data_IF_789751179179
#
_entry.id   IF_789751179179
#
_cell.length_a   1.000
_cell.length_b   1.000
_cell.length_c   1.000
_cell.angle_alpha   90.00
_cell.angle_beta   90.00
_cell.angle_gamma   90.00
#
_symmetry.space_group_name_H-M   'P 1'
#
loop_
_entity.id
_entity.type
_entity.pdbx_description
1 polymer ?
#
# COMPACT_ATOMS: atom_id res chain seq x y z
N UNK A 1 14.13 13.86 12.21
CA UNK A 1 13.26 13.51 10.74
C UNK A 1 13.46 14.63 9.93
N UNK A 2 13.10 15.81 10.54
CA UNK A 2 12.77 16.96 10.07
C UNK A 2 13.47 17.42 8.87
N UNK A 3 15.05 17.23 8.59
CA UNK A 3 15.66 17.57 7.73
C UNK A 3 15.49 16.21 6.60
N UNK A 4 15.90 15.22 7.15
CA UNK A 4 15.65 14.01 5.87
C UNK A 4 14.05 14.61 5.04
N UNK A 5 12.86 14.51 5.57
CA UNK A 5 11.85 15.29 5.73
C UNK A 5 11.65 16.26 4.71
N UNK A 6 12.08 17.39 4.99
CA UNK A 6 12.90 18.60 3.95
C UNK A 6 13.27 18.13 2.99
N UNK A 7 14.51 17.45 2.82
CA UNK A 7 15.46 17.38 1.65
C UNK A 7 13.98 16.38 0.55
N UNK A 8 13.84 15.44 1.12
CA UNK A 8 12.83 14.38 0.86
C UNK A 8 11.57 15.55 0.42
N UNK A 9 11.06 16.48 0.98
CA UNK A 9 10.02 17.74 0.46
C UNK A 9 10.58 18.30 -0.79
N UNK A 10 12.14 18.63 -0.80
CA UNK A 10 12.34 19.05 -2.03
C UNK A 10 12.26 18.35 -3.36
N UNK A 11 12.46 16.93 -3.02
CA UNK A 11 12.75 15.96 -4.16
C UNK A 11 11.57 15.76 -4.46
N UNK A 12 10.17 15.79 -3.83
CA UNK A 12 9.03 15.12 -4.15
C UNK A 12 7.79 16.38 -4.56
N UNK A 13 8.32 17.76 -4.12
CA UNK A 13 7.11 18.46 -4.45
C UNK A 13 6.17 18.41 -6.14
N UNK A 14 7.00 17.62 -6.88
CA UNK A 14 6.50 18.19 -8.08
C UNK A 14 6.16 16.65 -8.89
N UNK A 15 6.37 15.28 -8.39
CA UNK A 15 6.84 14.22 -9.25
C UNK A 15 5.90 12.98 -8.95
N UNK A 16 4.96 13.60 -8.19
CA UNK A 16 3.32 12.68 -9.00
C UNK A 16 2.96 12.27 -9.97
N UNK A 17 4.09 12.45 -11.19
CA UNK A 17 3.74 12.65 -12.66
C UNK A 17 3.00 11.39 -13.27
N UNK A 18 3.66 10.28 -12.39
CA UNK A 18 3.40 8.72 -12.78
C UNK A 18 1.78 8.82 -12.10
N UNK A 19 1.48 9.23 -11.37
CA UNK A 19 0.17 8.89 -10.49
C UNK A 19 -0.72 8.96 -11.32
N UNK A 20 -1.50 10.21 -12.08
CA UNK A 20 -2.26 10.15 -12.85
C UNK A 20 -2.33 9.52 -14.20
N UNK A 21 -1.45 9.47 -14.98
CA UNK A 21 -1.39 8.43 -16.55
C UNK A 21 -1.98 7.01 -15.90
N UNK A 22 -1.02 6.64 -14.60
CA UNK A 22 -1.20 4.86 -14.31
C UNK A 22 -3.07 4.68 -13.69
N UNK A 23 -3.71 5.42 -13.49
CA UNK A 23 -4.83 5.19 -13.40
C UNK A 23 -6.10 5.65 -14.31
N UNK A 24 -5.24 6.43 -15.40
CA UNK A 24 -5.91 6.73 -16.55
C UNK A 24 -5.87 5.35 -17.46
N UNK A 25 -4.54 4.43 -17.53
CA UNK A 25 -4.71 3.34 -18.21
C UNK A 25 -5.34 2.38 -17.58
N UNK A 26 -5.94 2.00 -15.91
CA UNK A 26 -6.55 1.22 -15.33
C UNK A 26 -8.25 1.36 -15.72
N UNK A 27 -8.56 2.81 -15.87
CA UNK A 27 -9.88 2.66 -16.38
C UNK A 27 -9.96 2.41 -17.27
N UNK A 28 -9.21 2.55 -18.46
CA UNK A 28 -9.61 1.92 -19.68
C UNK A 28 -9.73 0.10 -20.15
N UNK A 29 -9.74 -0.13 -18.77
CA UNK A 29 -9.77 -1.53 -18.55
C UNK A 29 -11.30 -2.03 -17.65
N UNK A 30 -11.91 -1.38 -16.89
CA UNK A 30 -12.71 -0.95 -16.02
C UNK A 30 -13.87 -1.72 -17.53
N UNK A 31 -15.49 -2.12 -17.11
CA UNK A 31 -16.29 -2.50 -17.32
C UNK A 31 -17.20 -1.95 -18.16
N UNK A 32 -17.24 -1.76 -19.53
CA UNK A 32 -17.81 -0.94 -20.26
C UNK A 32 -19.15 -0.01 -19.71
N UNK A 33 -19.80 -0.78 -19.42
CA UNK A 33 -21.24 -0.02 -18.42
C UNK A 33 -20.62 1.07 -17.77
N UNK A 34 -19.77 0.88 -17.08
CA UNK A 34 -19.18 2.14 -16.07
C UNK A 34 -18.30 3.06 -17.07
N UNK A 35 -17.63 2.47 -18.34
CA UNK A 35 -17.02 3.74 -19.80
C UNK A 35 -18.36 4.52 -20.38
N UNK A 36 -19.17 3.72 -19.95
CA UNK A 36 -20.72 4.14 -20.77
C UNK A 36 -21.13 5.79 -19.98
N UNK A 37 -20.85 5.43 -18.52
CA UNK A 37 -21.59 6.60 -17.60
C UNK A 37 -21.31 7.87 -18.30
N UNK A 38 -22.35 8.95 -18.09
CA UNK A 38 -22.32 10.11 -18.72
C UNK A 38 -21.88 11.48 -17.31
N UNK A 39 -21.58 12.51 -17.95
CA UNK A 39 -21.61 13.81 -17.27
C UNK A 39 -21.44 14.53 -17.81
N UNK A 40 -22.89 15.05 -18.00
CA UNK A 40 -23.39 15.99 -18.65
C UNK A 40 -23.79 15.49 -19.76
N UNK A 41 -23.50 15.89 -21.05
CA UNK A 41 -23.66 15.26 -22.44
C UNK A 41 -22.47 14.24 -22.48
N UNK A 42 -21.29 14.24 -22.20
CA UNK A 42 -20.08 13.57 -22.45
C UNK A 42 -20.10 12.33 -21.41
N UNK A 43 -19.58 11.42 -22.49
CA UNK A 43 -19.01 10.05 -21.41
C UNK A 43 -17.88 10.45 -20.61
N UNK A 44 -17.37 9.26 -20.15
CA UNK A 44 -16.14 9.41 -19.34
C UNK A 44 -14.77 9.48 -19.32
N UNK A 45 -15.06 8.88 -21.14
CA UNK A 45 -13.74 8.80 -22.26
C UNK A 45 -13.60 10.13 -22.60
N UNK A 46 -14.25 11.20 -22.90
CA UNK A 46 -14.84 12.47 -23.35
C UNK A 46 -14.00 13.26 -22.52
N UNK A 47 -13.29 14.61 -23.17
CA UNK A 47 -13.12 15.82 -22.32
C UNK A 47 -12.76 15.87 -21.18
N UNK A 48 -11.89 14.43 -20.65
CA UNK A 48 -11.49 14.96 -19.24
C UNK A 48 -12.65 15.04 -18.28
N UNK A 49 -13.64 14.51 -18.51
CA UNK A 49 -14.98 14.12 -17.67
C UNK A 49 -14.29 12.90 -16.49
N UNK A 50 -13.23 12.35 -16.62
CA UNK A 50 -12.96 11.05 -15.82
C UNK A 50 -12.38 11.62 -14.99
N UNK A 51 -11.35 13.04 -15.35
CA UNK A 51 -10.14 12.89 -14.35
C UNK A 51 -10.76 14.47 -13.61
N UNK A 52 -12.48 15.11 -14.07
CA UNK A 52 -13.20 16.35 -13.50
C UNK A 52 -13.87 14.99 -12.42
N UNK A 53 -14.31 13.89 -12.76
CA UNK A 53 -15.06 12.73 -11.72
C UNK A 53 -13.59 12.43 -10.68
N UNK A 54 -12.86 11.82 -10.80
CA UNK A 54 -11.65 11.56 -9.76
C UNK A 54 -11.29 12.89 -8.94
N UNK A 55 -11.04 14.51 -9.21
CA UNK A 55 -11.11 15.49 -8.90
C UNK A 55 -11.85 15.31 -7.57
N UNK A 56 -13.39 15.57 -7.98
CA UNK A 56 -14.70 15.67 -7.18
C UNK A 56 -14.53 14.45 -6.23
N UNK A 57 -14.46 12.94 -6.12
CA UNK A 57 -14.10 12.07 -5.16
C UNK A 57 -13.30 12.43 -4.04
N UNK A 58 -12.25 13.08 -4.41
CA UNK A 58 -10.98 13.34 -3.90
C UNK A 58 -11.34 14.36 -2.89
N UNK A 59 -12.00 15.69 -3.44
CA UNK A 59 -12.50 16.69 -3.04
C UNK A 59 -13.78 16.90 -2.04
N UNK A 60 -14.64 16.28 -2.59
CA UNK A 60 -15.67 15.58 -1.77
C UNK A 60 -15.66 14.88 -0.38
N UNK A 61 -14.47 13.46 -0.52
CA UNK A 61 -14.54 12.62 0.79
C UNK A 61 -12.97 13.42 1.47
N UNK A 62 -12.52 14.59 1.02
CA UNK A 62 -11.32 15.39 2.37
C UNK A 62 -12.22 16.11 2.99
N UNK A 63 -13.63 16.67 2.08
CA UNK A 63 -14.22 17.76 2.87
C UNK A 63 -15.42 17.67 3.22
N UNK A 64 -15.65 16.49 3.65
CA UNK A 64 -16.52 15.61 4.44
C UNK A 64 -16.20 14.29 5.02
N UNK A 65 -16.65 14.34 6.33
CA UNK A 65 -16.17 12.59 7.14
C UNK A 65 -17.09 11.79 7.16
N UNK A 66 -16.49 10.38 7.41
CA UNK A 66 -17.52 9.40 7.36
C UNK A 66 -18.18 9.37 6.11
N UNK A 67 -18.21 9.58 5.12
CA UNK A 67 -18.15 9.73 3.23
C UNK A 67 -18.67 8.08 3.44
N UNK A 68 -19.96 7.53 2.85
CA UNK A 68 -20.33 6.23 2.40
C UNK A 68 -20.25 6.13 1.14
N UNK A 69 -20.01 4.94 -0.13
CA UNK A 69 -19.96 5.43 -1.23
C UNK A 69 -21.04 5.74 -1.94
N UNK A 70 -22.15 5.78 -1.56
CA UNK A 70 -23.29 6.38 -2.05
C UNK A 70 -23.39 7.46 -1.55
N UNK A 71 -22.80 8.23 -0.66
CA UNK A 71 -22.83 9.86 -0.20
C UNK A 71 -22.40 10.83 -1.18
N UNK A 72 -21.32 10.41 -1.98
CA UNK A 72 -20.58 10.14 -3.23
C UNK A 72 -21.17 10.55 -4.08
N UNK A 73 -21.47 9.24 -4.65
CA UNK A 73 -22.07 8.97 -5.79
C UNK A 73 -23.44 10.38 -6.22
N UNK A 74 -24.05 10.26 -4.68
CA UNK A 74 -25.14 11.24 -4.38
C UNK A 74 -24.62 12.60 -4.85
N UNK A 75 -23.60 13.15 -4.48
CA UNK A 75 -22.77 14.13 -4.42
C UNK A 75 -22.42 14.32 -6.24
N UNK A 76 -21.94 13.38 -7.09
CA UNK A 76 -21.69 13.46 -7.75
C UNK A 76 -22.68 13.62 -8.90
N UNK A 77 -23.60 13.07 -8.55
CA UNK A 77 -25.18 13.50 -9.51
C UNK A 77 -25.48 14.81 -9.39
N UNK A 78 -25.49 15.53 -7.94
CA UNK A 78 -25.95 16.89 -7.81
C UNK A 78 -24.73 17.70 -8.28
N UNK A 79 -23.53 17.58 -8.23
CA UNK A 79 -22.37 18.51 -8.90
C UNK A 79 -21.96 18.55 -9.88
N UNK A 80 -21.47 17.04 -10.41
CA UNK A 80 -21.49 16.70 -12.00
C UNK A 80 -22.30 16.65 -12.90
N UNK A 81 -23.27 16.41 -12.29
CA UNK A 81 -24.32 16.31 -13.67
C UNK A 81 -24.64 14.90 -14.26
N UNK A 82 -24.26 13.71 -13.19
CA UNK A 82 -24.16 12.51 -13.21
C UNK A 82 -25.12 11.99 -13.68
N UNK A 83 -25.38 10.89 -14.62
CA UNK A 83 -26.90 10.60 -15.00
C UNK A 83 -27.54 10.13 -14.04
N UNK A 84 -28.50 10.18 -13.48
CA UNK A 84 -29.35 9.93 -12.70
C UNK A 84 -30.25 8.32 -12.50
N UNK A 85 -30.54 7.41 -13.28
CA UNK A 85 -31.13 6.86 -13.41
C UNK A 85 -30.81 5.74 -12.83
N UNK A 86 -31.64 5.15 -12.20
CA UNK A 86 -31.81 3.90 -11.00
C UNK A 86 -30.64 2.29 -11.98
N UNK A 87 -31.10 2.53 -13.01
CA UNK A 87 -30.00 1.57 -13.18
C UNK A 87 -28.24 1.37 -13.93
N UNK A 88 -28.06 2.94 -13.49
CA UNK A 88 -26.76 3.82 -13.64
C UNK A 88 -26.06 3.76 -12.68
N UNK A 89 -26.99 3.46 -10.94
CA UNK A 89 -26.54 3.53 -9.57
C UNK A 89 -25.39 2.76 -9.66
N UNK A 90 -25.01 1.29 -9.51
CA UNK A 90 -24.50 -0.22 -9.84
C UNK A 90 -23.44 0.60 -10.41
N UNK A 91 -23.54 0.81 -11.75
CA UNK A 91 -21.85 1.41 -12.26
C UNK A 91 -21.74 2.45 -11.72
N UNK A 92 -22.03 3.30 -11.01
CA UNK A 92 -21.69 5.07 -10.98
C UNK A 92 -21.08 3.88 -9.18
N UNK A 93 -21.34 3.50 -8.26
CA UNK A 93 -21.37 2.68 -7.00
C UNK A 93 -19.50 2.18 -7.58
N UNK A 94 -19.28 1.46 -8.46
CA UNK A 94 -18.10 0.62 -9.11
C UNK A 94 -17.39 1.74 -9.45
N UNK A 95 -17.75 2.17 -10.07
CA UNK A 95 -16.55 3.86 -10.81
C UNK A 95 -15.95 4.38 -9.08
N UNK A 96 -17.03 5.21 -8.25
CA UNK A 96 -16.38 5.70 -6.74
C UNK A 96 -15.61 4.60 -6.11
N UNK A 97 -16.31 3.18 -5.96
CA UNK A 97 -15.21 2.41 -5.43
C UNK A 97 -13.62 2.65 -6.14
N UNK A 98 -13.28 2.22 -7.41
CA UNK A 98 -12.13 2.10 -7.96
C UNK A 98 -11.61 3.34 -7.94
N UNK A 99 -12.03 4.37 -8.12
CA UNK A 99 -11.68 5.75 -7.53
C UNK A 99 -11.04 5.55 -6.40
N UNK A 100 -11.39 4.98 -5.00
CA UNK A 100 -11.41 5.62 -3.79
C UNK A 100 -10.32 4.58 -3.57
N UNK A 101 -10.22 3.27 -4.10
CA UNK A 101 -9.05 2.23 -4.30
C UNK A 101 -7.76 2.98 -5.29
N UNK A 102 -7.85 3.17 -5.81
CA UNK A 102 -6.80 3.94 -6.38
C UNK A 102 -6.37 5.17 -5.96
N UNK A 103 -6.80 5.97 -5.39
CA UNK A 103 -6.63 7.29 -4.45
C UNK A 103 -5.94 7.40 -3.39
N UNK A 104 -6.49 5.94 -2.39
CA UNK A 104 -5.77 5.60 -1.21
C UNK A 104 -5.06 4.37 -1.65
N UNK A 105 -4.54 3.81 -2.20
CA UNK A 105 -3.65 2.43 -2.22
C UNK A 105 -4.01 1.63 -1.54
N UNK A 106 -5.12 1.70 -0.93
CA UNK A 106 -5.22 0.61 0.45
C UNK A 106 -5.88 -0.69 -0.36
N UNK A 107 -6.16 -0.56 -1.52
CA UNK A 107 -6.94 -1.85 -2.23
C UNK A 107 -6.86 -1.45 -3.18
N UNK A 108 -6.94 -2.95 -4.00
CA UNK A 108 -6.51 -2.61 -5.50
C UNK A 108 -8.23 -2.93 -6.49
N UNK A 109 -9.06 -2.12 -7.01
CA UNK A 109 -10.24 -2.97 -7.49
C UNK A 109 -10.10 -4.08 -8.89
N UNK A 110 -10.88 -5.13 -8.19
CA UNK A 110 -11.05 -5.89 -8.97
C UNK A 110 -11.91 -5.12 -10.48
N UNK A 111 -11.26 -4.72 -11.53
CA UNK A 111 -12.00 -5.11 -12.75
C UNK A 111 -12.52 -5.89 -13.67
N UNK A 112 -13.97 -6.39 -14.27
CA UNK A 112 -14.47 -7.24 -15.07
C UNK A 112 -14.16 -8.64 -14.04
N UNK A 113 -14.33 -9.00 -12.83
CA UNK A 113 -14.21 -9.94 -12.50
C UNK A 113 -15.69 -10.36 -11.79
N UNK A 114 -16.19 -9.52 -11.35
CA UNK A 114 -17.63 -9.61 -10.92
C UNK A 114 -18.85 -9.07 -11.74
N UNK A 115 -19.93 -9.21 -11.25
CA UNK A 115 -21.10 -8.61 -11.59
C UNK A 115 -21.24 -7.35 -10.77
N UNK A 116 -21.99 -6.54 -11.70
CA UNK A 116 -22.13 -4.85 -11.41
C UNK A 116 -22.95 -4.53 -9.85
N UNK A 117 -23.54 -6.06 -9.40
CA UNK A 117 -23.82 -6.41 -8.10
C UNK A 117 -22.87 -6.24 -6.47
N UNK A 118 -21.52 -6.36 -7.48
CA UNK A 118 -20.57 -7.15 -6.72
C UNK A 118 -19.11 -5.95 -7.01
N UNK A 119 -18.78 -5.48 -5.31
CA UNK A 119 -17.42 -4.81 -5.11
C UNK A 119 -16.51 -5.64 -5.31
N UNK A 120 -15.71 -5.37 -5.74
CA UNK A 120 -14.19 -6.89 -5.80
C UNK A 120 -12.81 -5.85 -5.25
N UNK A 121 -12.60 -6.33 -4.25
CA UNK A 121 -10.67 -6.59 -4.60
C UNK A 121 -9.97 -7.46 -5.18
N UNK A 122 -8.83 -7.03 -6.10
CA UNK A 122 -7.93 -7.96 -6.66
C UNK A 122 -7.46 -8.81 -5.70
N UNK A 123 -7.29 -9.96 -5.60
CA UNK A 123 -6.19 -10.69 -5.33
C UNK A 123 -5.03 -10.80 -5.83
N UNK A 124 -4.09 -10.15 -5.27
CA UNK A 124 -2.30 -10.27 -5.88
C UNK A 124 -1.75 -12.35 -6.24
N UNK A 125 -2.56 -12.31 -7.26
CA UNK A 125 -1.95 -13.90 -7.37
C UNK A 125 -2.67 -15.22 -6.03
N UNK A 126 -2.66 -16.09 -6.81
CA UNK A 126 -3.00 -17.50 -5.96
C UNK A 126 -2.43 -17.82 -4.52
N UNK A 127 -1.39 -16.99 -3.91
CA UNK A 127 -0.40 -17.59 -2.82
C UNK A 127 -0.72 -16.62 -1.65
N UNK A 128 -1.74 -15.37 -1.50
CA UNK A 128 -1.29 -14.52 -0.53
C UNK A 128 -2.13 -15.07 1.04
N UNK A 129 -1.87 -16.60 1.50
CA UNK A 129 -2.41 -16.91 2.82
C UNK A 129 -1.40 -16.36 3.77
N UNK A 130 -1.48 -14.75 4.04
CA UNK A 130 -0.85 -14.23 4.57
C UNK A 130 -1.49 -13.86 5.67
N UNK A 131 -3.30 -14.15 5.75
CA UNK A 131 -4.36 -13.76 6.45
C UNK A 131 -3.95 -12.33 7.20
N UNK A 132 -3.80 -11.37 6.78
CA UNK A 132 -3.26 -9.80 7.31
C UNK A 132 -4.48 -8.76 6.34
N UNK A 133 -4.56 -9.14 4.95
CA UNK A 133 -4.62 -8.28 4.31
C UNK A 133 -5.80 -8.29 3.13
N UNK A 134 -7.02 -8.64 2.87
CA UNK A 134 -8.09 -8.78 2.16
C UNK A 134 -7.98 -10.59 1.46
N UNK A 135 -8.04 -11.42 2.34
CA UNK A 135 -8.65 -12.97 1.60
C UNK A 135 -9.93 -12.44 1.13
N UNK A 136 -10.26 -12.62 -0.06
CA UNK A 136 -11.16 -12.54 -1.05
C UNK A 136 -12.93 -11.96 -0.69
N UNK A 137 -12.60 -10.55 -0.62
CA UNK A 137 -14.02 -9.87 -0.07
C UNK A 137 -14.96 -9.41 -1.38
N UNK A 138 -15.67 -10.44 -2.14
CA UNK A 138 -16.76 -9.92 -2.61
C UNK A 138 -17.94 -9.90 -1.83
N UNK A 139 -17.72 -8.07 -1.90
CA UNK A 139 -19.03 -7.40 -0.98
C UNK A 139 -20.01 -7.15 -1.92
N UNK A 140 -21.56 -7.58 -1.37
CA UNK A 140 -22.57 -6.98 -2.06
C UNK A 140 -22.97 -5.56 -2.16
N UNK A 141 -23.28 -4.79 -3.96
CA UNK A 141 -22.89 -3.35 -3.78
C UNK A 141 -24.11 -2.88 -2.57
N UNK A 142 -24.88 -3.55 -2.79
CA UNK A 142 -26.36 -3.47 -1.53
C UNK A 142 -25.85 -2.80 0.19
N UNK A 143 -24.23 -3.32 0.21
CA UNK A 143 -24.21 -3.54 1.61
C UNK A 143 -23.33 -2.26 1.88
N UNK A 144 -22.75 -1.62 0.41
CA UNK A 144 -22.23 -0.35 0.54
C UNK A 144 -22.70 0.96 1.48
N UNK A 145 -23.68 0.74 1.92
CA UNK A 145 -24.49 1.58 2.92
C UNK A 145 -23.94 1.87 4.29
N UNK A 146 -23.13 0.61 4.69
CA UNK A 146 -22.25 0.54 6.48
C UNK A 146 -20.93 1.02 5.97
N UNK A 147 -20.66 2.00 7.04
CA UNK A 147 -19.44 2.13 7.24
C UNK A 147 -18.49 0.94 7.19
N UNK A 148 -17.62 1.06 6.18
CA UNK A 148 -16.54 -0.73 6.16
C UNK A 148 -16.23 -0.85 7.57
N UNK A 149 -17.00 -1.61 8.51
CA UNK A 149 -16.77 -2.37 9.50
C UNK A 149 -16.89 -3.59 9.18
N UNK A 150 -15.66 -4.31 9.54
CA UNK A 150 -15.23 -6.07 9.92
C UNK A 150 -15.57 -6.92 8.79
N UNK A 151 -14.52 -6.75 8.03
CA UNK A 151 -13.69 -8.03 8.18
C UNK A 151 -11.88 -7.84 8.27
N UNK A 152 -12.01 -7.34 9.47
CA UNK A 152 -10.63 -7.41 9.95
C UNK A 152 -10.33 -8.94 10.60
N UNK A 153 -9.27 -9.22 10.12
CA UNK A 153 -8.44 -10.88 10.76
C UNK A 153 -8.86 -10.95 12.38
N UNK A 154 -9.94 -12.20 12.22
CA UNK A 154 -9.92 -12.75 13.69
C UNK A 154 -8.41 -12.83 14.56
N UNK A 155 -8.20 -12.23 15.51
CA UNK A 155 -6.82 -12.37 16.09
C UNK A 155 -7.11 -13.51 16.95
N UNK A 156 -6.94 -15.01 16.48
CA UNK A 156 -6.88 -16.36 17.16
C UNK A 156 -5.10 -16.75 16.87
N UNK A 157 -4.49 -15.92 17.74
CA UNK A 157 -3.12 -17.14 17.62
C UNK A 157 -2.30 -16.37 19.11
N UNK A 158 -2.76 -16.93 20.34
CA UNK A 158 -2.14 -17.32 21.51
C UNK A 158 -1.46 -17.90 21.40
N UNK A 159 -0.48 -17.80 20.45
CA UNK A 159 1.22 -17.70 20.63
C UNK A 159 2.02 -16.73 20.44
N UNK A 160 2.09 -15.60 21.81
CA UNK A 160 3.33 -14.37 21.29
C UNK A 160 3.75 -14.69 22.58
N UNK A 161 4.56 -15.79 23.07
CA UNK A 161 5.39 -15.54 24.57
C UNK A 161 6.57 -16.24 24.34
N UNK A 162 7.16 -16.08 23.38
CA UNK A 162 8.71 -16.67 23.31
C UNK A 162 9.45 -16.48 21.80
N UNK A 163 9.76 -14.73 21.65
CA UNK A 163 10.07 -14.54 20.17
C UNK A 163 11.43 -13.67 21.07
N UNK A 164 12.05 -13.91 19.88
CA UNK A 164 13.63 -12.90 19.91
C UNK A 164 13.37 -12.25 18.43
N UNK A 165 13.31 -11.04 18.97
CA UNK A 165 13.67 -9.52 18.20
C UNK A 165 15.01 -9.98 17.50
N UNK A 166 14.59 -9.99 15.83
CA UNK A 166 15.78 -9.45 15.28
C UNK A 166 16.07 -8.14 15.09
N UNK A 167 17.40 -7.96 15.54
CA UNK A 167 17.90 -6.48 15.57
C UNK A 167 17.71 -5.46 14.62
N UNK A 168 17.17 -4.61 14.62
CA UNK A 168 16.82 -3.67 13.01
C UNK A 168 18.20 -3.65 12.40
N UNK A 169 19.21 -3.17 13.05
CA UNK A 169 20.66 -2.96 12.90
C UNK A 169 21.47 -4.19 12.02
N UNK A 170 20.79 -5.15 11.83
CA UNK A 170 21.17 -6.31 11.66
C UNK A 170 19.96 -6.83 10.16
N UNK A 171 18.99 -5.95 10.19
CA UNK A 171 18.10 -6.89 8.86
C UNK A 171 18.44 -5.93 7.76
N UNK A 172 18.46 -6.73 7.05
CA UNK A 172 18.82 -6.25 5.28
C UNK A 172 18.17 -6.74 4.94
N UNK A 173 18.04 -6.23 3.12
CA UNK A 173 17.61 -7.45 1.92
C UNK A 173 18.70 -8.20 1.73
N UNK A 174 20.36 -7.80 1.75
CA UNK A 174 21.24 -8.99 1.64
C UNK A 174 20.52 -10.31 1.92
N UNK A 175 20.53 -10.04 3.29
CA UNK A 175 20.30 -11.06 4.72
C UNK A 175 19.05 -12.13 4.19
N UNK A 176 17.86 -10.94 3.91
CA UNK A 176 16.82 -11.79 3.63
C UNK A 176 17.01 -12.45 2.01
N UNK A 177 17.83 -12.11 0.99
CA UNK A 177 17.41 -12.66 -0.18
C UNK A 177 18.95 -13.72 -0.30
N UNK A 178 19.70 -13.65 0.43
CA UNK A 178 20.85 -14.24 0.50
C UNK A 178 21.04 -15.51 1.81
N UNK A 179 20.60 -15.37 2.74
CA UNK A 179 20.77 -16.29 3.91
C UNK A 179 18.85 -16.71 4.12
N UNK A 180 17.99 -15.88 4.14
CA UNK A 180 16.73 -16.39 4.14
C UNK A 180 16.64 -16.90 3.15
N UNK A 181 16.42 -16.80 1.79
CA UNK A 181 16.12 -17.08 0.83
C UNK A 181 14.27 -16.43 0.08
N UNK A 182 14.35 -15.25 1.01
CA UNK A 182 13.08 -14.52 0.97
C UNK A 182 13.36 -13.73 -0.07
N UNK A 183 12.24 -13.94 -1.12
CA UNK A 183 11.85 -13.13 -2.52
C UNK A 183 11.18 -12.22 -2.34
N UNK A 184 11.73 -11.26 -3.02
CA UNK A 184 10.59 -9.85 -2.71
C UNK A 184 9.96 -9.31 -4.24
N UNK A 185 8.66 -8.83 -3.46
CA UNK A 185 7.77 -8.93 -4.64
C UNK A 185 7.33 -7.16 -4.59
N UNK A 186 7.35 -6.60 -5.73
CA UNK A 186 7.17 -4.93 -5.95
C UNK A 186 5.78 -5.03 -6.13
N UNK A 187 5.20 -4.21 -5.53
CA UNK A 187 3.27 -3.62 -5.19
C UNK A 187 3.18 -2.91 -5.29
N UNK A 188 2.06 -2.24 -5.65
CA UNK A 188 1.14 -0.74 -6.06
C UNK A 188 0.25 -0.95 -4.92
N UNK A 189 -0.42 -1.69 -3.99
CA UNK A 189 -0.75 -1.66 -2.79
C UNK A 189 -0.36 -1.38 -1.43
N UNK A 190 -0.32 -0.06 -0.99
CA UNK A 190 0.49 0.22 0.64
C UNK A 190 -0.39 -0.57 1.04
N UNK A 191 -1.67 -1.36 1.32
CA UNK A 191 -1.89 -2.12 2.70
C UNK A 191 -1.07 -3.88 2.21
N UNK A 192 -0.71 -4.04 1.50
CA UNK A 192 0.78 -4.91 1.29
C UNK A 192 2.00 -5.12 1.46
N UNK A 193 2.74 -3.43 1.84
CA UNK A 193 3.99 -3.57 2.00
C UNK A 193 4.03 -3.95 3.64
N UNK A 194 5.35 -4.90 3.49
CA UNK A 194 5.78 -5.90 4.41
C UNK A 194 4.69 -6.94 4.47
N UNK A 195 4.29 -7.31 3.84
CA UNK A 195 3.39 -8.55 3.91
C UNK A 195 3.98 -9.66 3.26
N UNK A 196 4.17 -10.63 4.51
CA UNK A 196 5.30 -11.78 4.07
C UNK A 196 4.23 -13.18 4.20
N UNK A 197 4.34 -13.30 3.24
CA UNK A 197 3.72 -15.12 2.68
C UNK A 197 5.47 -15.84 2.85
N UNK A 198 4.67 -16.13 3.86
CA UNK A 198 5.36 -18.03 4.77
C UNK A 198 5.47 -19.26 3.30
N UNK A 199 4.75 -19.15 3.02
CA UNK A 199 4.39 -20.58 1.83
C UNK A 199 5.49 -20.41 0.55
N UNK A 200 5.28 -18.82 0.54
CA UNK A 200 5.98 -18.83 -0.68
C UNK A 200 7.66 -18.01 -0.27
N UNK A 201 8.24 -17.76 0.28
CA UNK A 201 8.63 -17.08 1.07
C UNK A 201 9.12 -15.62 0.20
N UNK A 202 7.90 -14.67 0.01
CA UNK A 202 7.75 -13.56 -0.32
C UNK A 202 7.64 -12.91 0.46
N UNK A 203 8.31 -11.22 0.62
CA UNK A 203 7.99 -10.40 1.06
C UNK A 203 7.55 -9.15 0.19
N UNK A 204 6.24 -8.81 0.38
CA UNK A 204 6.20 -7.57 -0.25
C UNK A 204 6.49 -6.01 -0.03
N UNK A 205 6.85 -5.04 -0.92
CA UNK A 205 7.51 -3.82 -0.45
C UNK A 205 6.55 -2.96 -1.94
N UNK A 206 5.96 -1.91 -1.26
CA UNK A 206 5.12 -0.53 -1.67
C UNK A 206 6.45 -0.33 -2.98
N UNK A 207 5.76 0.14 -4.04
CA UNK A 207 6.91 0.89 -4.96
C UNK A 207 6.79 1.74 -5.19
N UNK A 208 5.88 2.82 -4.54
CA UNK A 208 5.48 4.04 -4.66
C UNK A 208 5.91 4.74 -3.37
N UNK A 209 7.08 5.16 -2.61
CA UNK A 209 7.13 5.79 -1.53
C UNK A 209 6.95 7.50 -1.63
N UNK A 210 7.00 8.04 -2.79
CA UNK A 210 6.60 9.24 -3.28
C UNK A 210 5.02 9.78 -3.06
N UNK A 211 4.17 8.54 -2.96
CA UNK A 211 2.41 8.52 -2.32
C UNK A 211 2.86 8.99 -1.33
N UNK A 212 4.01 8.16 -0.32
CA UNK A 212 3.59 8.38 1.09
C UNK A 212 3.95 9.87 1.44
N UNK A 213 5.08 10.42 1.03
CA UNK A 213 5.47 11.86 0.84
C UNK A 213 4.68 13.20 0.82
N UNK A 214 3.49 12.38 -0.43
CA UNK A 214 2.56 13.21 -1.30
C UNK A 214 1.29 13.41 -0.26
N UNK A 215 0.82 12.45 0.21
CA UNK A 215 -0.23 12.16 0.96
C UNK A 215 0.05 12.38 2.79
N UNK A 216 1.29 12.70 3.18
CA UNK A 216 2.15 13.18 4.44
C UNK A 216 1.35 14.94 4.30
N UNK A 217 2.05 15.46 2.93
CA UNK A 217 1.80 16.87 3.12
C UNK A 217 0.70 17.50 2.74
N UNK A 218 -0.08 16.46 1.65
CA UNK A 218 -1.43 16.85 1.44
C UNK A 218 -3.05 16.24 2.34
N UNK A 219 -2.37 15.56 3.10
CA UNK A 219 -3.59 15.13 3.82
C UNK A 219 -4.73 14.54 2.75
N UNK A 220 -4.29 13.52 1.59
CA UNK A 220 -5.00 13.25 0.62
C UNK A 220 -6.48 12.00 0.91
N UNK A 221 -6.43 11.53 -0.18
CA UNK A 221 -7.56 10.66 0.17
C UNK A 221 -7.77 9.69 1.28
N UNK A 222 -6.45 9.18 1.41
CA UNK A 222 -6.09 8.15 2.54
C UNK A 222 -6.60 8.27 3.72
N UNK A 223 -6.46 9.76 4.31
CA UNK A 223 -6.53 10.73 5.34
C UNK A 223 -8.48 10.48 6.24
N UNK A 224 -9.07 10.34 5.03
CA UNK A 224 -10.32 10.76 5.26
C UNK A 224 -11.15 9.79 4.78
N UNK A 225 -10.48 8.93 3.78
CA UNK A 225 -11.29 7.45 3.75
C UNK A 225 -11.12 6.29 5.09
N UNK A 226 -9.93 6.43 5.51
CA UNK A 226 -9.44 5.71 6.36
C UNK A 226 -9.34 6.03 7.82
N UNK A 227 -9.46 7.23 8.49
CA UNK A 227 -9.62 8.29 9.68
C UNK A 227 -11.18 8.12 10.39
N UNK A 228 -11.00 7.50 11.92
CA UNK A 228 -12.19 7.17 12.64
C UNK A 228 -12.06 7.94 13.75
N UNK A 229 -11.51 9.10 13.91
CA UNK A 229 -11.46 9.86 14.75
C UNK A 229 -13.15 10.38 15.81
N UNK A 230 -14.12 10.03 14.95
CA UNK A 230 -15.30 10.48 15.65
C UNK A 230 -16.52 9.05 16.05
N UNK A 231 -15.66 8.20 15.25
CA UNK A 231 -16.58 6.22 15.61
C UNK A 231 -15.82 5.54 16.51
N UNK A 232 -16.26 5.94 17.88
CA UNK A 232 -16.04 4.88 19.07
C UNK A 232 -15.57 3.53 18.64
N UNK A 233 -16.38 2.83 17.23
CA UNK A 233 -16.29 1.78 16.95
C UNK A 233 -16.05 1.29 16.12
N UNK A 234 -15.10 2.37 15.10
CA UNK A 234 -14.50 1.70 13.66
C UNK A 234 -13.19 1.42 14.26
N UNK A 235 -12.67 0.18 13.92
CA UNK A 235 -11.62 -0.46 14.03
C UNK A 235 -10.60 0.06 12.69
N UNK A 236 -10.62 1.20 11.96
CA UNK A 236 -9.77 1.60 11.18
C UNK A 236 -8.80 2.92 11.74
N UNK A 237 -7.79 3.05 11.26
CA UNK A 237 -6.82 3.94 12.00
C UNK A 237 -7.09 5.31 12.09
N UNK A 238 -6.72 6.10 12.94
CA UNK A 238 -6.70 7.51 12.99
C UNK A 238 -5.83 7.93 12.51
N UNK A 239 -5.86 9.64 12.16
CA UNK A 239 -4.86 10.31 11.68
C UNK A 239 -3.21 10.10 11.80
N UNK A 240 -3.01 10.02 13.28
CA UNK A 240 -1.83 9.78 13.89
C UNK A 240 -1.63 8.45 13.11
N UNK A 241 -2.36 7.23 12.92
CA UNK A 241 -1.83 6.07 12.93
C UNK A 241 -1.44 6.21 11.28
N UNK A 242 -2.58 6.56 10.36
CA UNK A 242 -2.14 6.87 9.44
C UNK A 242 -0.50 7.72 8.72
N UNK A 243 -0.38 8.61 9.12
CA UNK A 243 0.90 9.40 9.24
C UNK A 243 2.13 8.25 9.42
N UNK A 244 1.30 7.59 10.80
CA UNK A 244 2.94 6.66 11.34
C UNK A 244 3.22 6.21 10.32
N UNK A 245 2.19 4.78 9.67
CA UNK A 245 2.56 3.96 9.21
C UNK A 245 2.85 4.31 7.22
N UNK A 246 2.79 5.71 7.38
CA UNK A 246 3.13 6.11 6.05
C UNK A 246 5.15 6.60 6.93
N UNK A 247 5.07 6.50 7.61
CA UNK A 247 6.55 7.06 7.52
C UNK A 247 7.14 5.77 8.08
N UNK A 248 6.50 4.68 8.46
CA UNK A 248 7.29 3.48 8.76
C UNK A 248 7.43 2.78 7.24
N UNK A 249 6.73 3.08 6.33
CA UNK A 249 7.16 2.53 4.83
C UNK A 249 7.88 3.38 4.32
N UNK A 250 8.48 4.31 4.68
CA UNK A 250 9.51 5.42 3.85
C UNK A 250 10.94 4.51 5.09
N UNK A 251 10.91 4.66 6.09
CA UNK A 251 11.75 4.00 7.19
C UNK A 251 12.17 2.40 6.90
N UNK A 252 11.33 1.60 6.53
CA UNK A 252 11.37 0.42 5.90
C UNK A 252 12.56 0.46 4.54
N UNK A 253 12.63 1.27 3.94
CA UNK A 253 13.98 1.32 2.97
C UNK A 253 14.93 1.63 3.50
N UNK A 254 15.14 2.34 4.64
CA UNK A 254 16.48 2.70 4.70
C UNK A 254 16.64 1.56 5.58
N UNK A 255 16.33 1.07 6.05
CA UNK A 255 16.58 -0.55 7.02
C UNK A 255 16.64 -1.61 6.05
N UNK A 256 15.76 -1.70 5.15
CA UNK A 256 16.38 -2.97 4.17
C UNK A 256 17.23 -2.56 2.90
N UNK A 257 17.16 -1.33 2.97
CA UNK A 257 18.28 -0.92 1.24
C UNK A 257 19.38 0.09 1.86
N UNK A 258 19.36 1.64 2.40
CA UNK A 258 19.90 2.48 2.67
C UNK A 258 21.28 2.21 3.36
N UNK A 259 20.78 1.11 4.80
CA UNK A 259 21.95 0.83 5.44
C UNK A 259 23.29 0.20 5.20
N UNK A 260 23.42 -0.81 3.95
CA UNK A 260 24.31 -1.59 3.51
C UNK A 260 24.23 -1.73 2.11
N UNK A 261 25.89 -1.66 2.25
CA UNK A 261 26.53 -1.23 0.78
C UNK A 261 26.06 -2.51 -0.44
N UNK A 262 25.99 -3.64 0.38
CA UNK A 262 25.65 -5.09 -0.39
C UNK A 262 23.96 -5.00 -0.46
N UNK A 263 23.13 -4.62 -0.15
CA UNK A 263 21.72 -4.03 -0.20
C UNK A 263 21.05 -3.60 -1.60
N UNK A 264 22.03 -2.26 -1.07
CA UNK A 264 21.91 -1.49 -2.45
C UNK A 264 22.71 -1.70 -3.91
N UNK A 265 23.64 -2.80 -3.81
CA UNK A 265 24.14 -3.45 -4.90
C UNK A 265 22.63 -4.32 -5.65
N UNK A 266 22.32 -5.06 -4.85
CA UNK A 266 21.32 -6.10 -4.66
C UNK A 266 19.98 -5.46 -5.87
N UNK A 267 19.97 -3.97 -5.09
CA UNK A 267 18.59 -3.36 -5.41
C UNK A 267 18.45 -3.71 -7.27
N UNK A 268 19.28 -3.11 -8.01
CA UNK A 268 19.02 -3.23 -9.15
C UNK A 268 19.06 -4.18 -10.29
N UNK A 269 19.74 -5.44 -9.70
CA UNK A 269 18.82 -6.74 -9.78
C UNK A 269 17.81 -7.89 -9.78
N UNK A 270 17.03 -6.97 -7.88
CA UNK A 270 16.12 -7.34 -7.69
C UNK A 270 14.73 -6.61 -8.13
N UNK A 271 14.92 -5.40 -8.60
CA UNK A 271 14.21 -4.57 -8.74
C UNK A 271 13.20 -5.05 -9.92
N UNK A 272 12.15 -5.19 -9.66
CA UNK A 272 11.10 -5.23 -11.32
C UNK A 272 10.23 -4.31 -11.06
N UNK A 273 9.71 -2.97 -11.69
CA UNK A 273 8.52 -2.26 -11.47
C UNK A 273 7.54 -3.40 -12.10
N UNK A 274 6.52 -3.30 -11.22
CA UNK A 274 5.00 -3.55 -11.45
C UNK A 274 4.83 -3.52 -13.25
N UNK A 275 4.23 -4.17 -13.80
CA UNK A 275 4.03 -3.98 -15.24
C UNK A 275 3.26 -2.64 -15.55
N UNK A 276 2.81 -2.23 -14.39
CA UNK A 276 1.50 -1.02 -14.52
C UNK A 276 1.77 0.31 -14.52
N UNK A 277 3.17 -0.16 -13.71
CA UNK A 277 4.40 1.30 -13.52
C UNK A 277 5.18 1.46 -14.92
N UNK A 278 4.38 2.34 -15.50
CA UNK A 278 5.16 2.69 -16.69
C UNK A 278 6.95 3.63 -16.59
N UNK A 279 7.13 4.01 -15.59
CA UNK A 279 7.97 4.57 -15.40
C UNK A 279 8.30 4.34 -13.54
N UNK A 280 9.44 4.04 -13.01
CA UNK A 280 9.40 3.80 -11.46
C UNK A 280 9.58 5.02 -11.03
N UNK A 281 8.87 5.30 -9.35
CA UNK A 281 9.56 5.72 -8.36
C UNK A 281 11.16 6.37 -8.51
N UNK A 282 11.12 7.84 -8.67
CA UNK A 282 12.33 8.25 -8.81
C UNK A 282 12.67 8.37 -6.96
N UNK A 283 11.64 8.45 -6.19
CA UNK A 283 12.08 8.31 -4.67
C UNK A 283 12.47 7.11 -4.46
N UNK A 284 11.85 6.03 -4.73
CA UNK A 284 12.77 4.73 -4.70
C UNK A 284 13.79 4.52 -4.94
N UNK A 285 14.35 4.58 -6.37
CA UNK A 285 15.86 4.36 -6.71
C UNK A 285 16.38 5.85 -5.50
N UNK A 286 15.97 6.68 -4.86
CA UNK A 286 17.03 7.43 -4.22
C UNK A 286 17.11 6.73 -2.77
N UNK A 287 15.95 6.28 -2.12
CA UNK A 287 15.76 5.54 -0.90
C UNK A 287 16.82 4.38 -1.08
N UNK A 288 16.74 3.73 -2.09
CA UNK A 288 17.49 1.81 -2.35
C UNK A 288 18.78 2.42 -2.35
N UNK A 289 19.19 2.96 -3.52
CA UNK A 289 20.41 3.46 -4.13
C UNK A 289 21.83 4.43 -3.27
N UNK A 290 20.64 5.22 -2.64
CA UNK A 290 21.64 6.46 -2.19
C UNK A 290 22.22 6.04 -0.81
N UNK A 291 23.46 6.39 -0.16
CA UNK A 291 23.80 6.18 0.93
C UNK A 291 23.55 7.58 1.70
N UNK A 292 22.58 7.53 2.53
CA UNK A 292 22.81 8.68 3.60
C UNK A 292 23.59 8.68 4.59
N UNK A 293 24.62 9.34 4.45
CA UNK A 293 25.56 9.59 5.46
C UNK A 293 25.20 10.42 6.81
N UNK A 294 25.09 9.79 8.13
CA UNK A 294 24.82 9.76 9.48
C UNK A 294 24.81 11.74 9.31
N UNK A 295 23.34 12.23 9.45
CA UNK A 295 23.10 12.83 10.45
C UNK A 295 21.75 12.39 11.02
N UNK A 296 21.81 11.66 11.80
CA UNK A 296 20.87 11.68 12.75
C UNK A 296 21.13 10.70 13.94
N UNK A 297 21.82 10.52 14.62
CA UNK A 297 21.89 9.65 16.10
C UNK A 297 20.66 10.29 17.38
N UNK A 298 19.79 9.60 16.59
CA UNK A 298 18.12 9.98 17.34
C UNK A 298 17.30 8.51 17.18
N UNK A 299 18.05 7.35 18.04
CA UNK A 299 17.22 6.17 17.69
C UNK A 299 15.19 6.31 18.31
N UNK A 300 14.91 6.53 17.03
CA UNK A 300 13.65 6.32 17.18
C UNK A 300 13.32 4.64 17.37
N UNK A 301 12.88 4.59 18.48
CA UNK A 301 11.83 3.21 18.32
C UNK A 301 11.45 2.93 17.63
N UNK A 302 11.97 2.26 16.83
CA UNK A 302 10.83 1.53 16.02
C UNK A 302 9.89 1.01 16.76
N UNK A 303 8.73 1.04 16.61
CA UNK A 303 7.77 0.43 17.42
C UNK A 303 7.86 -1.11 17.42
N UNK A 304 8.42 -1.59 18.71
CA UNK A 304 8.56 -2.89 18.44
C UNK A 304 7.64 -4.09 18.49
N UNK A 305 6.54 -3.30 17.93
CA UNK A 305 5.30 -4.34 17.57
C UNK A 305 5.23 -4.39 15.42
N UNK A 306 6.68 -4.40 15.70
CA UNK A 306 6.83 -4.96 13.70
C UNK A 306 6.76 -5.93 13.69
N UNK A 307 5.40 -7.07 13.48
CA UNK A 307 5.51 -8.30 13.23
C UNK A 307 6.07 -8.69 12.49
N UNK A 308 6.56 -8.49 11.52
CA UNK A 308 7.34 -8.74 10.45
C UNK A 308 8.84 -8.87 10.73
N UNK A 309 9.39 -8.27 11.24
CA UNK A 309 10.75 -8.52 12.14
C UNK A 309 10.87 -9.81 12.65
N UNK A 310 9.46 -10.43 13.63
CA UNK A 310 9.51 -11.42 14.87
C UNK A 310 8.93 -12.30 13.74
N UNK A 311 8.31 -12.41 12.86
CA UNK A 311 8.13 -13.13 11.64
C UNK A 311 9.28 -13.79 11.29
N UNK A 312 9.86 -13.31 10.48
CA UNK A 312 11.66 -12.75 9.25
C UNK A 312 12.45 -13.52 10.78
N UNK A 313 12.42 -13.57 11.87
CA UNK A 313 13.32 -13.70 12.79
C UNK A 313 12.92 -15.47 13.25
N UNK A 314 11.41 -15.74 13.30
CA UNK A 314 11.37 -17.07 13.34
C UNK A 314 12.03 -17.94 12.40
N UNK A 315 11.68 -17.55 11.24
CA UNK A 315 12.23 -18.18 10.00
C UNK A 315 13.70 -18.31 10.04
N UNK A 316 14.45 -17.34 10.35
CA UNK A 316 16.08 -17.39 10.44
C UNK A 316 16.57 -18.32 11.81
N UNK A 317 15.60 -18.40 12.87
CA UNK A 317 15.91 -19.72 14.12
C UNK A 317 15.67 -20.69 13.39
N UNK A 318 14.70 -21.51 12.70
CA UNK A 318 14.97 -22.56 12.21
C UNK A 318 15.54 -22.98 11.06
N UNK A 319 16.36 -21.26 10.33
CA UNK A 319 17.18 -21.84 9.17
C UNK A 319 19.10 -22.30 9.61
N UNK A 320 18.91 -22.59 11.28
CA UNK A 320 20.44 -22.42 11.64
C UNK A 320 20.60 -23.50 11.03
N UNK A 321 21.77 -23.50 10.48
CA UNK A 321 22.56 -24.98 9.75
C UNK A 321 22.92 -25.98 11.20
N UNK A 322 22.62 -27.10 11.00
CA UNK A 322 22.72 -28.20 11.79
C UNK A 322 24.00 -28.79 11.28
N UNK A 323 24.13 -29.00 10.26
CA UNK A 323 25.37 -29.34 10.02
C UNK A 323 27.24 -28.68 10.15
N UNK A 324 28.16 -29.23 11.22
CA UNK A 324 28.94 -28.54 11.29
C UNK A 324 30.07 -27.56 10.08
N UNK A 325 29.56 -28.37 8.59
CA UNK A 325 30.83 -27.94 7.62
C UNK A 325 29.47 -27.04 7.06
N UNK A 326 28.52 -26.00 7.23
CA UNK A 326 28.08 -25.00 6.95
C UNK A 326 28.06 -24.15 8.14
N UNK A 327 28.57 -24.51 9.28
CA UNK A 327 29.05 -23.34 10.15
C UNK A 327 30.16 -22.60 9.79
N UNK A 328 30.55 -23.03 8.98
CA UNK A 328 32.15 -23.00 8.43
C UNK A 328 31.89 -22.26 7.23
N UNK A 329 31.11 -21.82 6.83
CA UNK A 329 30.60 -21.17 5.74
C UNK A 329 29.65 -19.78 6.06
N UNK A 330 28.94 -20.07 7.57
CA UNK A 330 28.02 -19.22 8.25
C UNK A 330 29.11 -17.80 8.64
N UNK A 331 28.92 -16.97 7.46
CA UNK A 331 29.69 -15.70 8.10
C UNK A 331 28.67 -14.97 8.75
N UNK A 332 27.77 -15.15 9.18
CA UNK A 332 27.09 -14.38 10.13
C UNK A 332 27.77 -14.25 12.07
N UNK A 333 28.89 -15.22 12.25
CA UNK A 333 29.39 -15.36 13.40
C UNK A 333 30.76 -14.18 13.57
N UNK A 334 31.16 -13.76 12.09
CA UNK A 334 32.06 -12.71 11.51
C UNK A 334 32.00 -11.28 11.38
N UNK A 335 30.49 -11.01 12.13
CA UNK A 335 29.95 -9.56 12.30
C UNK A 335 30.27 -8.99 13.75
N UNK A 336 30.67 -10.25 14.46
CA UNK A 336 31.55 -9.22 15.50
C UNK A 336 32.53 -8.08 15.33
N UNK A 337 32.56 -7.20 15.13
CA UNK A 337 33.75 -6.25 15.13
C UNK A 337 33.45 -4.64 14.72
#
# INVERSE_FOLDING_TARGET
>A
MHQIFSRLDELSSNDLSWYHPQFRGQFINISYTVRQLRVGEETLLENNAFERVFIAVATFVRDNEAVSIDDVVEHLRKTQKMEGTGETFKAQRLLVFAILGWQSMLYRPAVNTCSQDELAVHEDDDQSNSGLVFDTNKVSADLADRPFITHVASENSKAAATWLPLDPAETNTHLLLTLLHVRIRWVDCLALHLDYNKSSRTLSLFSCPSFCVAMLQSKGTIFSFANTEKNSFDPRAGERGISQFMREVLLSFRLLFDQHNSSRKLFPQIYRPTERLQKPDQLLLILCMTKYIHQMSESLPLSPDQPIIELIAKELKSSRPIPMGELLRDWRGTLQY
#
